data_IF_108319754162
#
_entry.id   IF_108319754162
#
_cell.length_a   1.000
_cell.length_b   1.000
_cell.length_c   1.000
_cell.angle_alpha   90.00
_cell.angle_beta   90.00
_cell.angle_gamma   90.00
#
_symmetry.space_group_name_H-M   'P 1'
#
loop_
_entity.id
_entity.type
_entity.pdbx_description
1 polymer ?
#
# COMPACT_ATOMS: atom_id res chain seq x y z
N UNK A 1 -1.06 -0.61 -16.01
CA UNK A 1 -0.19 0.69 -16.64
C UNK A 1 0.85 0.48 -16.55
N UNK A 2 1.70 0.53 -15.95
CA UNK A 2 3.00 0.03 -16.12
C UNK A 2 3.92 -0.75 -16.99
N UNK A 3 3.28 -1.61 -16.48
CA UNK A 3 3.75 -3.05 -17.57
C UNK A 3 3.36 -3.30 -18.92
N UNK A 4 2.15 -2.49 -19.15
CA UNK A 4 1.81 -2.18 -20.66
C UNK A 4 2.48 -1.09 -20.89
N UNK A 5 2.98 -0.04 -20.47
CA UNK A 5 3.95 0.74 -20.77
C UNK A 5 5.55 0.18 -21.20
N UNK A 6 5.76 -0.85 -20.09
CA UNK A 6 7.23 -1.21 -20.06
C UNK A 6 7.31 -2.47 -20.95
N UNK A 7 6.17 -3.22 -21.67
CA UNK A 7 5.94 -3.87 -22.99
C UNK A 7 6.28 -3.44 -24.10
N UNK A 8 5.38 -1.91 -24.05
CA UNK A 8 5.63 -1.22 -25.54
C UNK A 8 7.11 -0.12 -25.47
N UNK A 9 7.59 0.08 -24.58
CA UNK A 9 9.10 0.50 -24.16
C UNK A 9 10.03 -0.72 -25.02
N UNK A 10 10.25 -1.65 -24.24
CA UNK A 10 10.80 -2.65 -24.69
C UNK A 10 10.89 -3.40 -26.34
N UNK A 11 9.45 -3.21 -26.72
CA UNK A 11 9.45 -3.31 -28.10
C UNK A 11 10.16 -2.81 -29.07
N UNK A 12 9.41 -1.40 -28.84
CA UNK A 12 10.32 0.08 -29.09
C UNK A 12 11.62 0.08 -29.49
N UNK A 13 12.13 -0.18 -28.12
CA UNK A 13 13.82 -0.43 -27.92
C UNK A 13 14.67 -1.28 -28.95
N UNK A 14 13.93 -2.32 -29.08
CA UNK A 14 14.34 -3.72 -29.87
C UNK A 14 14.70 -2.95 -31.30
N UNK A 15 13.14 -2.84 -31.98
CA UNK A 15 13.39 -2.01 -33.11
C UNK A 15 14.50 -0.85 -33.78
N UNK A 16 14.51 -0.46 -32.39
CA UNK A 16 15.50 0.79 -32.90
C UNK A 16 17.11 -0.13 -33.03
N UNK A 17 17.45 -0.69 -32.78
CA UNK A 17 18.40 -2.12 -32.67
C UNK A 17 18.40 -2.49 -33.24
N UNK A 18 17.43 -2.96 -33.81
CA UNK A 18 17.29 -4.06 -35.57
C UNK A 18 17.56 -2.59 -36.48
N UNK A 19 16.82 -1.91 -36.35
CA UNK A 19 16.97 -0.62 -37.31
C UNK A 19 18.51 -0.12 -37.75
N UNK A 20 19.35 0.21 -36.51
CA UNK A 20 20.54 0.68 -36.21
C UNK A 20 21.69 0.06 -36.99
N UNK A 21 21.40 -1.73 -36.58
CA UNK A 21 22.46 -2.52 -37.08
C UNK A 21 22.08 -3.04 -38.53
N UNK A 22 20.77 -2.89 -39.19
CA UNK A 22 20.24 -3.00 -40.84
C UNK A 22 20.96 -1.99 -41.49
N UNK A 23 20.97 -1.02 -40.75
CA UNK A 23 21.41 0.26 -41.56
C UNK A 23 22.98 0.62 -41.69
N UNK A 24 23.25 0.00 -40.68
CA UNK A 24 24.67 0.47 -40.06
C UNK A 24 24.84 1.67 -39.66
N UNK A 25 24.08 2.35 -38.73
CA UNK A 25 23.48 3.54 -38.14
C UNK A 25 24.10 3.98 -36.98
N UNK A 26 24.33 4.32 -36.06
CA UNK A 26 24.79 4.21 -34.86
C UNK A 26 23.33 4.70 -33.62
N UNK A 27 23.20 3.45 -32.73
CA UNK A 27 21.63 3.38 -32.12
C UNK A 27 21.79 4.94 -31.41
N UNK A 28 20.55 5.40 -31.68
CA UNK A 28 20.21 6.77 -31.24
C UNK A 28 20.48 6.55 -29.38
N UNK A 29 20.86 7.23 -28.63
CA UNK A 29 20.85 7.15 -27.05
C UNK A 29 20.56 8.77 -27.03
N UNK A 30 20.44 8.91 -25.51
CA UNK A 30 20.32 9.88 -24.69
C UNK A 30 21.12 9.84 -23.21
N UNK A 31 22.32 10.92 -23.52
CA UNK A 31 22.80 11.06 -22.21
C UNK A 31 22.11 11.14 -20.76
N UNK A 32 22.47 10.28 -20.06
CA UNK A 32 21.85 10.77 -18.76
C UNK A 32 21.88 11.37 -18.21
N UNK A 33 21.33 12.75 -17.54
CA UNK A 33 21.72 13.77 -16.88
C UNK A 33 21.74 13.45 -15.28
N UNK A 34 23.36 13.29 -14.96
CA UNK A 34 23.74 13.31 -13.80
C UNK A 34 23.54 14.25 -12.62
N UNK A 35 23.68 15.60 -13.40
CA UNK A 35 22.77 16.76 -12.65
C UNK A 35 21.52 16.76 -11.97
N UNK A 36 20.30 16.36 -12.29
CA UNK A 36 19.45 15.72 -11.48
C UNK A 36 19.59 14.97 -10.05
N UNK A 37 18.84 15.83 -9.40
CA UNK A 37 18.22 15.44 -7.85
C UNK A 37 17.86 14.18 -7.94
N UNK A 38 18.59 12.72 -8.19
CA UNK A 38 17.58 11.76 -7.91
C UNK A 38 16.68 11.68 -6.44
N UNK A 39 15.95 11.21 -6.45
CA UNK A 39 14.88 10.28 -5.29
C UNK A 39 15.58 9.10 -5.31
N UNK A 40 16.23 8.59 -3.89
CA UNK A 40 16.92 7.40 -3.07
C UNK A 40 15.37 6.75 -3.39
N UNK A 41 15.95 5.51 -3.55
CA UNK A 41 15.14 4.22 -3.31
C UNK A 41 15.76 3.14 -2.23
N UNK A 42 16.20 3.65 -1.52
CA UNK A 42 15.98 2.56 0.09
C UNK A 42 15.49 1.55 0.07
N UNK A 43 16.22 -0.04 0.78
CA UNK A 43 15.97 -0.83 0.91
C UNK A 43 14.26 -0.57 1.57
N UNK A 44 13.38 -1.42 1.20
CA UNK A 44 12.03 -1.34 2.31
C UNK A 44 12.72 -2.48 3.43
N UNK A 45 12.18 -2.41 4.60
CA UNK A 45 12.75 -2.90 5.90
C UNK A 45 10.98 -3.25 6.48
N UNK A 46 10.73 -4.20 7.30
CA UNK A 46 9.67 -4.34 8.20
C UNK A 46 9.28 -3.13 8.57
N UNK A 47 10.10 -2.35 9.33
CA UNK A 47 9.47 -1.28 9.90
C UNK A 47 8.98 0.15 9.23
N UNK A 48 9.63 0.00 8.26
CA UNK A 48 8.96 0.90 6.69
C UNK A 48 7.74 0.55 6.62
N UNK A 49 7.55 -0.62 6.82
CA UNK A 49 5.82 -0.77 6.45
C UNK A 49 4.95 -0.39 7.67
N UNK A 50 5.16 -0.37 8.47
CA UNK A 50 4.63 0.13 9.22
C UNK A 50 3.40 1.68 9.36
N UNK A 51 2.30 1.18 9.80
CA UNK A 51 1.38 2.21 9.27
C UNK A 51 1.17 3.31 10.54
N UNK A 52 1.63 4.73 10.31
CA UNK A 52 1.40 5.98 11.19
C UNK A 52 0.37 6.55 10.34
N UNK A 53 -0.62 6.53 11.53
CA UNK A 53 -1.99 6.59 11.23
C UNK A 53 -1.49 8.58 11.77
N UNK A 54 -0.71 9.25 12.62
CA UNK A 54 -0.26 10.44 13.01
C UNK A 54 -0.21 11.05 11.32
N UNK A 55 0.11 10.33 9.75
CA UNK A 55 0.56 11.63 9.02
C UNK A 55 -1.33 11.31 8.64
N UNK A 56 -0.80 12.08 7.41
CA UNK A 56 -2.38 12.63 6.76
C UNK A 56 -3.56 11.10 5.73
N UNK A 57 -4.41 11.54 5.87
CA UNK A 57 -5.26 10.50 5.52
C UNK A 57 -4.70 9.95 4.36
N UNK A 58 -4.50 11.12 3.18
CA UNK A 58 -3.64 10.58 1.94
C UNK A 58 -2.56 10.22 2.04
N UNK A 59 -1.12 10.34 2.95
CA UNK A 59 -0.36 9.85 3.24
C UNK A 59 -0.61 8.49 3.30
N UNK A 60 -1.47 8.27 4.47
CA UNK A 60 -1.95 6.66 4.63
C UNK A 60 -2.12 5.71 4.18
N UNK A 61 -3.09 6.45 2.69
CA UNK A 61 -3.58 5.80 1.85
C UNK A 61 -2.38 5.15 0.78
N UNK A 62 -1.54 6.19 0.50
CA UNK A 62 -0.42 6.12 -0.75
C UNK A 62 0.56 4.91 -0.16
N UNK A 63 0.78 5.06 1.30
CA UNK A 63 1.43 3.97 1.96
C UNK A 63 0.60 2.43 1.70
N UNK A 64 -0.18 2.47 2.01
CA UNK A 64 -0.80 1.25 2.04
C UNK A 64 -0.77 0.65 0.50
N UNK A 65 -1.17 1.74 0.06
CA UNK A 65 -1.69 1.14 -1.36
C UNK A 65 -0.04 0.73 -2.54
N UNK A 66 0.92 1.45 -1.92
CA UNK A 66 2.31 1.89 -2.44
C UNK A 66 3.01 -0.04 -2.21
N UNK A 67 2.52 -0.54 -0.71
CA UNK A 67 3.02 -1.49 -0.29
C UNK A 67 2.20 -2.47 -0.47
N UNK A 68 1.20 -2.61 -1.28
CA UNK A 68 0.30 -3.75 -1.57
C UNK A 68 0.33 -4.20 -2.96
N UNK A 69 0.60 -5.43 -3.15
CA UNK A 69 -0.08 -6.69 -1.94
C UNK A 69 1.19 -7.13 -1.21
N UNK A 70 2.60 -7.03 -1.70
CA UNK A 70 3.50 -7.01 -0.94
C UNK A 70 4.63 -6.30 -0.86
N UNK A 71 5.46 -5.45 0.16
CA UNK A 71 5.73 -6.21 1.26
C UNK A 71 3.92 -6.18 2.54
N UNK A 72 3.34 -5.67 1.79
CA UNK A 72 1.86 -5.27 2.94
C UNK A 72 2.67 -3.89 3.89
N UNK A 73 1.53 -2.98 3.81
CA UNK A 73 1.42 -2.52 5.17
C UNK A 73 1.22 -3.14 6.45
N UNK A 74 1.62 -2.94 7.89
CA UNK A 74 1.05 -3.36 8.91
C UNK A 74 0.81 -2.66 10.12
N UNK A 75 -0.11 -2.62 10.81
CA UNK A 75 -0.79 -1.85 11.79
C UNK A 75 0.56 -2.21 12.83
N UNK A 76 0.73 -1.43 13.34
CA UNK A 76 2.12 -1.66 14.74
C UNK A 76 1.20 -0.77 15.69
N UNK A 77 0.74 0.44 15.67
CA UNK A 77 -0.23 0.74 16.48
C UNK A 77 -1.12 1.64 15.81
N UNK A 78 -2.52 1.77 16.73
CA UNK A 78 -3.59 2.27 16.29
C UNK A 78 -3.67 3.90 17.07
N UNK A 79 -4.57 4.61 17.46
CA UNK A 79 -5.13 5.18 18.12
C UNK A 79 -5.45 4.65 19.60
N UNK A 80 -5.24 4.97 20.54
CA UNK A 80 -5.74 4.40 21.91
C UNK A 80 -6.73 4.17 22.04
N UNK A 81 -7.97 5.20 21.31
CA UNK A 81 -9.11 5.65 21.59
C UNK A 81 -9.98 4.53 20.50
N UNK A 82 -9.70 3.67 19.65
CA UNK A 82 -10.22 2.68 18.53
C UNK A 82 -10.84 1.69 19.32
N UNK A 83 -11.40 1.09 19.02
CA UNK A 83 -12.07 -0.01 20.08
C UNK A 83 -11.31 -1.50 19.16
N UNK A 84 -10.85 -1.28 18.36
CA UNK A 84 -10.02 -2.38 18.12
C UNK A 84 -8.73 -2.62 17.91
N UNK A 85 -7.96 -1.52 18.09
CA UNK A 85 -6.72 -1.00 19.03
C UNK A 85 -5.83 -2.48 18.92
N UNK A 86 -6.37 -3.14 19.66
CA UNK A 86 -5.32 -4.37 20.24
C UNK A 86 -5.75 -5.71 19.42
N UNK A 87 -7.10 -5.39 18.85
CA UNK A 87 -7.40 -6.83 17.60
C UNK A 87 -6.75 -7.07 16.56
N UNK A 88 -6.37 -5.43 15.87
CA UNK A 88 -5.70 -5.11 14.92
C UNK A 88 -4.33 -5.02 15.07
N UNK A 89 -3.44 -5.19 16.15
CA UNK A 89 -2.06 -5.31 16.09
C UNK A 89 -1.51 -6.17 15.47
N UNK A 90 -0.49 -5.71 14.33
CA UNK A 90 0.50 -6.80 13.91
C UNK A 90 -0.63 -7.12 12.36
N UNK A 91 -1.81 -6.48 12.04
CA UNK A 91 -2.51 -6.96 11.17
C UNK A 91 -1.76 -6.45 10.15
N UNK A 92 -2.01 -6.88 8.76
CA UNK A 92 -1.60 -6.38 7.32
C UNK A 92 -3.01 -5.67 6.98
N UNK A 93 -2.63 -4.89 5.75
CA UNK A 93 -3.40 -3.86 5.62
C UNK A 93 -3.73 -4.22 3.92
N UNK A 94 -3.97 -4.55 3.24
CA UNK A 94 -4.18 -4.65 1.64
C UNK A 94 -4.79 -3.53 0.86
N UNK A 95 -5.81 -3.19 1.45
CA UNK A 95 -6.95 -2.51 0.49
C UNK A 95 -7.34 -1.32 1.76
N UNK A 96 -7.50 0.33 1.45
CA UNK A 96 -7.97 1.26 2.13
C UNK A 96 -8.37 2.56 1.35
N UNK A 97 -9.26 3.29 1.78
CA UNK A 97 -9.64 4.55 0.82
C UNK A 97 -9.69 5.59 1.88
N UNK A 98 -10.07 6.83 1.53
CA UNK A 98 -9.53 8.14 2.44
C UNK A 98 -11.24 8.32 2.51
N UNK A 99 -11.52 8.39 3.69
CA UNK A 99 -13.05 9.29 4.01
C UNK A 99 -13.11 10.39 4.84
N UNK A 100 -14.61 11.03 5.05
CA UNK A 100 -14.55 12.23 5.78
C UNK A 100 -15.91 12.00 6.90
N UNK A 101 -16.06 10.75 6.71
CA UNK A 101 -16.75 10.30 8.12
C UNK A 101 -16.25 9.25 8.99
N UNK A 102 -16.36 9.48 9.72
CA UNK A 102 -15.36 9.18 11.29
C UNK A 102 -16.40 7.79 11.70
N UNK A 103 -17.12 7.48 11.32
CA UNK A 103 -18.02 6.46 12.15
C UNK A 103 -19.35 5.93 10.86
N UNK A 104 -18.74 4.28 10.40
CA UNK A 104 -20.05 3.87 9.37
C UNK A 104 -20.33 2.53 10.30
N UNK A 105 -21.28 1.67 10.45
CA UNK A 105 -21.24 0.72 10.57
C UNK A 105 -20.82 -0.25 9.11
N UNK A 106 -20.19 -1.32 9.91
CA UNK A 106 -20.01 -2.45 8.81
C UNK A 106 -18.21 -2.46 8.12
N UNK A 107 -17.89 -0.51 8.94
CA UNK A 107 -16.16 -0.24 8.20
C UNK A 107 -15.21 -0.53 9.50
N UNK A 108 -14.07 -0.45 9.34
CA UNK A 108 -13.63 -0.10 9.95
C UNK A 108 -12.98 1.35 9.70
N UNK A 109 -12.68 2.24 10.43
CA UNK A 109 -12.30 3.92 10.57
C UNK A 109 -11.08 4.35 11.20
N UNK A 110 -10.27 4.61 10.93
CA UNK A 110 -9.80 4.76 11.65
C UNK A 110 -9.00 6.58 11.66
N UNK A 111 -9.14 7.23 12.68
CA UNK A 111 -8.72 8.31 12.75
C UNK A 111 -7.10 8.75 11.36
N UNK A 112 -6.73 10.13 10.83
CA UNK A 112 -5.76 10.32 10.46
C UNK A 112 -5.38 11.82 10.88
N UNK A 113 -4.54 12.21 10.37
CA UNK A 113 -4.08 13.87 11.40
C UNK A 113 -5.48 15.44 10.70
N UNK A 114 -5.73 14.56 9.53
CA UNK A 114 -6.64 15.38 8.64
C UNK A 114 -7.95 15.02 8.37
N UNK A 115 -8.32 13.53 8.65
CA UNK A 115 -9.54 13.06 8.20
C UNK A 115 -8.85 11.60 8.36
N UNK A 116 -10.00 10.51 8.35
CA UNK A 116 -10.03 8.96 8.07
C UNK A 116 -9.44 8.22 7.52
N UNK A 117 -8.93 7.20 7.23
CA UNK A 117 -9.03 5.83 6.65
C UNK A 117 -10.27 4.90 6.79
N UNK A 118 -10.48 4.64 6.12
CA UNK A 118 -11.85 2.84 6.22
C UNK A 118 -10.54 1.90 5.68
N UNK A 119 -10.31 1.03 6.41
CA UNK A 119 -9.25 -0.32 5.94
C UNK A 119 -10.34 -1.39 5.30
N UNK A 120 -10.14 -1.54 4.44
CA UNK A 120 -11.22 -2.11 3.37
C UNK A 120 -11.10 -3.88 3.39
N UNK A 121 -9.49 -4.24 3.46
CA UNK A 121 -9.28 -5.56 3.32
C UNK A 121 -8.08 -5.72 4.12
N UNK A 122 -7.90 -6.80 4.96
CA UNK A 122 -6.79 -6.94 5.81
C UNK A 122 -6.47 -8.33 6.25
N UNK A 123 -5.50 -8.75 7.09
CA UNK A 123 -5.40 -10.16 7.36
C UNK A 123 -4.68 -9.79 8.64
N UNK A 124 -5.47 -10.71 9.78
CA UNK A 124 -4.52 -10.92 11.16
C UNK A 124 -3.86 -11.95 11.48
N UNK A 125 -2.99 -11.73 11.80
CA UNK A 125 -1.62 -12.72 11.97
C UNK A 125 -2.36 -14.15 12.32
N UNK A 126 -1.75 -14.83 11.72
CA UNK A 126 -2.15 -16.51 11.65
C UNK A 126 -3.49 -16.40 11.07
N UNK A 127 -4.47 -15.38 10.19
CA UNK A 127 -5.96 -15.83 9.64
C UNK A 127 -5.34 -15.45 8.40
N UNK A 128 -6.61 -15.95 7.22
CA UNK A 128 -6.65 -15.47 5.89
C UNK A 128 -7.11 -13.96 6.02
N UNK A 129 -6.43 -13.91 4.42
CA UNK A 129 -7.01 -12.49 4.02
C UNK A 129 -8.44 -12.23 3.92
N UNK A 130 -9.19 -10.86 4.73
CA UNK A 130 -10.47 -11.11 4.59
C UNK A 130 -10.87 -9.53 4.27
N UNK A 131 -11.95 -8.89 4.00
CA UNK A 131 -12.50 -7.93 4.06
C UNK A 131 -13.14 -7.92 5.67
N UNK A 132 -13.28 -6.24 5.54
CA UNK A 132 -13.74 -5.27 6.73
C UNK A 132 -15.03 -6.12 7.42
N UNK A 133 -16.13 -6.37 6.72
CA UNK A 133 -17.31 -6.64 7.30
C UNK A 133 -17.21 -8.23 7.60
N UNK A 134 -16.18 -9.08 6.91
CA UNK A 134 -16.24 -10.56 7.59
C UNK A 134 -15.49 -10.73 8.49
N UNK A 135 -14.49 -9.95 8.84
CA UNK A 135 -13.67 -9.70 10.19
C UNK A 135 -14.65 -8.96 11.13
N UNK A 136 -15.06 -8.10 10.88
CA UNK A 136 -16.04 -7.68 12.31
C UNK A 136 -17.16 -8.53 12.47
N UNK A 137 -18.02 -9.71 11.57
CA UNK A 137 -18.92 -10.46 11.98
C UNK A 137 -18.15 -11.18 12.48
N UNK A 138 -16.82 -12.15 12.70
CA UNK A 138 -15.69 -12.50 13.16
C UNK A 138 -15.83 -12.48 14.32
N UNK A 139 -15.76 -11.39 14.55
CA UNK A 139 -15.30 -10.95 16.06
C UNK A 139 -16.17 -10.57 17.20
N UNK A 140 -17.70 -10.18 16.37
CA UNK A 140 -18.77 -10.62 16.82
C UNK A 140 -19.16 -12.18 17.74
N UNK A 141 -19.38 -12.70 17.36
CA UNK A 141 -18.83 -14.12 17.48
C UNK A 141 -18.22 -15.28 18.02
N UNK A 142 -16.83 -14.09 18.79
CA UNK A 142 -16.08 -14.67 19.90
C UNK A 142 -16.86 -14.04 20.77
N UNK A 143 -16.60 -15.38 22.15
CA UNK A 143 -17.36 -15.24 23.68
C UNK A 143 -16.51 -14.47 23.84
N UNK A 144 -17.22 -13.21 24.77
CA UNK A 144 -16.61 -12.37 25.61
C UNK A 144 -15.58 -13.55 26.63
N UNK A 145 -14.51 -13.51 26.58
CA UNK A 145 -13.50 -13.98 28.23
C UNK A 145 -13.97 -13.40 29.41
N UNK A 146 -15.04 -14.05 29.85
CA UNK A 146 -15.12 -14.06 31.27
C UNK A 146 -14.34 -13.69 32.02
N UNK A 147 -14.44 -12.61 33.12
CA UNK A 147 -13.76 -12.09 33.94
C UNK A 147 -13.17 -13.05 35.40
#
# INVERSE_FOLDING_TARGET
RLMTMGAGLVTRTVDLIIDSETNSQPLPTIPQDDSLQLKAAPKIFKDTCAIDFACSAQQVYNHIRGLSPYPSAWINQMPSSHPLAEVLKGAKVYKAITTLIPEQKGHIIVPCADGYIDLLELQLPGKKRMDAPALLNGLKNIPNPKH
#
